data_IF_114163657812
#
_entry.id   IF_114163657812
#
_cell.length_a   1.000
_cell.length_b   1.000
_cell.length_c   1.000
_cell.angle_alpha   90.00
_cell.angle_beta   90.00
_cell.angle_gamma   90.00
#
_symmetry.space_group_name_H-M   'P 1'
#
loop_
_entity.id
_entity.type
_entity.pdbx_description
1 polymer ?
#
# COMPACT_ATOMS: atom_id res chain seq x y z
N UNK A 1 5.41 -0.54 8.25
CA UNK A 1 3.80 -0.57 8.96
C UNK A 1 3.94 -2.44 9.04
N UNK A 2 3.69 -2.89 10.01
CA UNK A 2 3.24 -4.42 9.93
C UNK A 2 1.63 -4.52 9.64
N UNK A 3 1.23 -5.70 9.12
CA UNK A 3 -0.28 -6.23 8.89
C UNK A 3 -1.02 -5.86 10.73
N UNK A 4 -0.54 -6.32 11.67
CA UNK A 4 -0.94 -5.83 13.31
C UNK A 4 -1.34 -4.58 13.16
N UNK A 5 -0.08 -3.56 12.70
CA UNK A 5 -0.55 -2.18 13.37
C UNK A 5 -1.86 -1.53 12.19
N UNK A 6 -1.64 -2.44 11.01
CA UNK A 6 -3.09 -1.63 10.00
C UNK A 6 -3.99 -2.37 10.89
N UNK A 7 -4.21 -3.70 11.41
CA UNK A 7 -5.30 -4.80 11.70
C UNK A 7 -5.85 -3.35 13.01
N UNK A 8 -5.14 -3.00 14.38
CA UNK A 8 -5.57 -2.39 15.26
C UNK A 8 -5.68 -1.19 14.44
N UNK A 9 -5.24 0.03 13.34
CA UNK A 9 -5.76 0.96 13.27
C UNK A 9 -7.22 0.92 12.96
N UNK A 10 -7.83 0.22 11.65
CA UNK A 10 -9.03 0.23 11.22
C UNK A 10 -9.90 -0.34 11.94
N UNK A 11 -9.87 -1.44 12.99
CA UNK A 11 -10.58 -2.69 13.55
C UNK A 11 -11.41 -1.67 14.44
N UNK A 12 -11.59 -0.14 14.80
CA UNK A 12 -12.40 0.80 15.32
C UNK A 12 -13.75 1.20 14.48
N UNK A 13 -13.37 1.00 13.12
CA UNK A 13 -14.46 1.26 12.07
C UNK A 13 -15.17 -0.04 10.85
N UNK A 14 -14.70 -0.73 10.97
CA UNK A 14 -14.59 -2.17 10.29
C UNK A 14 -14.17 -3.65 10.84
N UNK A 15 -15.48 -4.49 10.59
CA UNK A 15 -14.70 -6.30 11.25
C UNK A 15 -13.51 -6.20 10.12
N UNK A 16 -12.87 -6.84 10.15
CA UNK A 16 -11.49 -6.80 9.29
C UNK A 16 -11.70 -8.39 8.63
N UNK A 17 -11.88 -8.69 7.52
CA UNK A 17 -11.61 -10.07 6.64
C UNK A 17 -10.30 -10.57 6.67
N UNK A 18 -9.84 -9.88 6.21
CA UNK A 18 -8.24 -10.54 5.57
C UNK A 18 -7.33 -8.96 5.47
N UNK A 19 -6.04 -9.30 5.56
CA UNK A 19 -5.15 -8.32 5.39
C UNK A 19 -3.86 -9.21 4.78
N UNK A 20 -3.28 -9.11 3.86
CA UNK A 20 -2.54 -10.11 3.41
C UNK A 20 -1.33 -8.37 2.26
N UNK A 21 -0.18 -9.12 1.99
CA UNK A 21 0.87 -8.46 1.27
C UNK A 21 0.03 -7.74 0.12
N UNK A 22 0.47 -6.91 -0.72
CA UNK A 22 0.11 -6.35 -1.64
C UNK A 22 0.90 -5.27 -2.86
N UNK A 23 0.63 -5.26 -3.92
CA UNK A 23 1.63 -4.38 -4.59
C UNK A 23 0.27 -3.43 -5.09
N UNK A 24 0.82 -2.02 -4.53
CA UNK A 24 -0.24 -0.63 -5.10
C UNK A 24 0.73 0.23 -6.43
N UNK A 25 -0.57 -0.11 -6.92
CA UNK A 25 0.16 0.39 -8.56
C UNK A 25 -0.54 2.23 -8.68
N UNK A 26 0.13 2.79 -9.54
CA UNK A 26 -0.67 4.69 -9.25
C UNK A 26 0.43 5.10 -10.60
N UNK A 27 -0.47 6.03 -11.34
CA UNK A 27 0.11 6.72 -11.98
C UNK A 27 0.57 7.82 -11.49
N UNK A 28 1.87 7.78 -11.74
CA UNK A 28 3.15 8.49 -10.67
C UNK A 28 3.35 9.78 -11.82
N UNK A 29 3.21 11.18 -11.41
CA UNK A 29 3.89 11.86 -12.60
C UNK A 29 5.82 12.25 -12.46
N UNK A 30 5.93 12.60 -13.18
CA UNK A 30 7.77 12.24 -13.57
C UNK A 30 8.25 13.21 -12.80
N UNK A 31 9.41 12.43 -11.58
CA UNK A 31 10.04 12.73 -10.50
C UNK A 31 9.74 11.68 -9.24
N UNK A 32 8.29 11.27 -9.54
CA UNK A 32 8.07 10.04 -8.54
C UNK A 32 9.21 8.97 -8.21
N UNK A 33 10.12 8.92 -8.59
CA UNK A 33 11.43 7.64 -8.26
C UNK A 33 12.02 8.77 -7.34
N UNK A 34 12.41 10.09 -7.02
CA UNK A 34 13.07 10.99 -6.43
C UNK A 34 12.47 10.93 -4.95
N UNK A 35 11.00 10.65 -4.90
CA UNK A 35 10.00 9.97 -3.52
C UNK A 35 10.86 8.95 -3.14
N UNK A 36 10.91 7.87 -3.61
CA UNK A 36 11.60 6.87 -3.05
C UNK A 36 12.52 6.56 -2.57
N UNK A 37 13.52 7.39 -2.51
CA UNK A 37 14.63 7.82 -2.03
C UNK A 37 14.37 8.16 -0.96
N UNK A 38 13.57 9.27 -0.68
CA UNK A 38 13.41 10.18 0.34
C UNK A 38 12.46 9.16 1.18
N UNK A 39 11.24 8.36 0.74
CA UNK A 39 10.42 7.63 1.42
C UNK A 39 10.95 6.41 1.79
N UNK A 40 12.30 5.60 1.92
CA UNK A 40 12.53 4.32 1.90
C UNK A 40 11.68 3.40 1.91
N UNK A 41 10.48 3.69 0.97
CA UNK A 41 9.96 2.83 0.31
C UNK A 41 10.52 1.94 -0.61
N UNK A 42 9.67 0.55 -0.93
CA UNK A 42 10.53 -0.24 -2.18
C UNK A 42 9.23 0.06 -3.58
N UNK A 43 9.93 0.79 -3.99
CA UNK A 43 8.83 1.91 -5.00
C UNK A 43 9.30 1.58 -6.59
N UNK A 44 8.74 0.92 -7.39
CA UNK A 44 9.13 0.61 -8.54
C UNK A 44 8.81 0.48 -10.01
N UNK A 45 9.34 1.56 -10.85
CA UNK A 45 9.04 1.45 -11.96
C UNK A 45 8.48 -0.15 -12.97
N UNK A 46 7.06 0.30 -13.34
CA UNK A 46 6.43 -1.02 -14.01
C UNK A 46 6.68 -0.67 -15.65
N UNK A 47 6.52 -1.92 -16.41
CA UNK A 47 6.81 -1.66 -17.73
C UNK A 47 5.61 -0.87 -18.55
N UNK A 48 4.51 -0.75 -18.09
CA UNK A 48 3.80 -0.26 -18.77
C UNK A 48 3.77 1.64 -18.22
N UNK A 49 4.73 2.20 -17.56
CA UNK A 49 5.13 3.00 -17.22
C UNK A 49 4.28 4.03 -15.89
N UNK A 50 3.89 3.22 -15.20
CA UNK A 50 3.18 3.16 -13.85
C UNK A 50 4.49 2.90 -12.37
N UNK A 51 4.21 3.71 -11.43
CA UNK A 51 5.22 3.10 -10.68
C UNK A 51 4.38 2.21 -9.86
N UNK A 52 4.89 1.01 -8.84
CA UNK A 52 4.48 0.52 -7.66
C UNK A 52 5.31 0.55 -6.56
N UNK A 53 4.42 0.06 -5.51
CA UNK A 53 5.36 0.08 -3.86
C UNK A 53 4.04 -0.74 -3.03
N UNK A 54 4.98 -1.50 -2.60
CA UNK A 54 4.60 -2.83 -1.27
C UNK A 54 3.70 -2.36 -0.35
N UNK A 55 2.51 -2.60 -0.08
CA UNK A 55 1.25 -2.43 0.70
C UNK A 55 0.76 -4.02 1.18
N UNK A 56 -0.25 -3.58 1.70
CA UNK A 56 -1.38 -4.15 1.99
C UNK A 56 -2.99 -4.25 1.11
N UNK A 57 -3.48 -5.46 0.83
CA UNK A 57 -4.54 -5.53 0.62
C UNK A 57 -5.46 -5.78 1.65
N UNK A 58 -6.66 -5.06 2.17
CA UNK A 58 -7.50 -5.48 3.15
C UNK A 58 -9.02 -5.43 2.77
N UNK A 59 -9.50 -6.54 3.12
CA UNK A 59 -10.89 -6.78 2.89
C UNK A 59 -11.73 -6.86 4.12
N UNK A 60 -12.45 -6.19 3.97
CA UNK A 60 -13.40 -5.76 5.56
C UNK A 60 -14.64 -5.68 5.35
N UNK A 61 -15.94 -5.40 6.10
CA UNK A 61 -17.09 -5.44 6.25
C UNK A 61 -17.83 -4.47 6.85
N UNK A 62 -19.14 -3.66 6.87
CA UNK A 62 -19.47 -2.61 8.10
C UNK A 62 -19.97 -4.11 9.04
N UNK A 63 -20.40 -3.28 10.38
CA UNK A 63 -21.03 -4.03 11.06
C UNK A 63 -22.55 -4.29 11.12
#
# INVERSE_FOLDING_TARGET
MTADELHDAVSKYWVVDEIKPARLYANAPQGAMDLSALMGADFRVEPDGRVSVAGWLLSAHLR
#
